data_IF_673396922465
#
_entry.id   IF_673396922465
#
_cell.length_a   1.000
_cell.length_b   1.000
_cell.length_c   1.000
_cell.angle_alpha   90.00
_cell.angle_beta   90.00
_cell.angle_gamma   90.00
#
_symmetry.space_group_name_H-M   'P 1'
#
loop_
_entity.id
_entity.type
_entity.pdbx_description
1 polymer ?
#
# COMPACT_ATOMS: atom_id res chain seq x y z
N UNK A 1 6.83 54.75 -35.19
CA UNK A 1 6.76 53.27 -36.32
C UNK A 1 7.46 52.90 -35.98
N UNK A 2 7.27 51.93 -35.57
CA UNK A 2 7.67 50.09 -35.39
C UNK A 2 9.16 49.94 -34.09
N UNK A 3 8.58 48.90 -33.75
CA UNK A 3 8.01 47.73 -33.54
C UNK A 3 8.16 46.89 -32.13
N UNK A 4 7.25 46.54 -31.48
CA UNK A 4 7.36 45.38 -30.06
C UNK A 4 8.36 43.80 -30.82
N UNK A 5 9.09 43.41 -29.90
CA UNK A 5 9.70 42.51 -30.02
C UNK A 5 9.38 41.45 -28.79
N UNK A 6 8.52 40.68 -28.93
CA UNK A 6 8.16 39.82 -27.71
C UNK A 6 8.70 39.23 -27.25
N UNK A 7 9.76 38.51 -26.08
CA UNK A 7 10.36 37.81 -25.72
C UNK A 7 9.51 36.38 -25.25
N UNK A 8 9.39 35.58 -26.50
CA UNK A 8 8.97 34.29 -25.79
C UNK A 8 9.97 33.58 -24.87
N UNK A 9 9.83 33.76 -23.28
CA UNK A 9 10.65 32.88 -22.55
C UNK A 9 9.45 31.52 -23.01
N UNK A 10 9.94 30.75 -23.52
CA UNK A 10 9.28 29.39 -23.82
C UNK A 10 9.87 28.41 -22.40
N UNK A 11 9.14 28.50 -21.43
CA UNK A 11 9.27 27.12 -20.86
C UNK A 11 9.65 25.97 -20.91
N UNK A 12 10.94 25.93 -20.76
CA UNK A 12 11.46 24.64 -20.95
C UNK A 12 10.37 22.97 -20.20
N UNK A 13 10.12 21.94 -20.71
CA UNK A 13 9.21 21.34 -20.50
C UNK A 13 10.04 19.59 -19.38
N UNK A 14 11.61 20.63 -19.54
CA UNK A 14 12.48 19.59 -19.07
C UNK A 14 12.95 20.10 -17.36
N UNK A 15 11.88 20.67 -17.21
CA UNK A 15 12.36 21.29 -15.79
C UNK A 15 12.39 20.57 -14.57
N UNK A 16 13.20 19.72 -14.34
CA UNK A 16 13.27 18.83 -13.11
C UNK A 16 12.89 19.53 -11.95
N UNK A 17 12.82 20.82 -11.70
CA UNK A 17 13.04 20.99 -10.18
C UNK A 17 11.28 21.02 -9.50
N UNK A 18 10.38 20.83 -10.45
CA UNK A 18 8.90 20.60 -9.62
C UNK A 18 8.99 18.78 -9.33
N UNK A 19 9.71 18.20 -10.28
CA UNK A 19 9.02 16.50 -9.65
C UNK A 19 10.07 16.85 -8.76
N UNK A 20 10.44 17.05 -8.02
CA UNK A 20 11.31 17.22 -6.87
C UNK A 20 10.61 17.27 -5.15
N UNK A 21 9.93 18.47 -5.64
CA UNK A 21 8.86 18.87 -4.41
C UNK A 21 7.71 18.10 -4.35
N UNK A 22 6.94 17.21 -5.65
CA UNK A 22 6.45 16.67 -5.54
C UNK A 22 6.65 15.29 -5.03
N UNK A 23 7.72 14.61 -5.02
CA UNK A 23 8.82 13.07 -4.31
C UNK A 23 8.79 13.45 -2.93
N UNK A 24 9.06 14.95 -2.55
CA UNK A 24 9.44 15.27 -0.82
C UNK A 24 7.53 14.88 -0.35
N UNK A 25 7.04 16.19 -1.28
CA UNK A 25 5.48 15.54 -0.84
C UNK A 25 4.87 14.00 -1.11
N UNK A 26 5.02 13.10 -1.99
CA UNK A 26 4.66 11.97 -2.48
C UNK A 26 5.25 11.62 -0.84
N UNK A 27 6.46 11.64 -0.17
CA UNK A 27 7.13 11.11 0.88
C UNK A 27 6.39 11.63 2.12
N UNK A 28 5.52 12.31 2.48
CA UNK A 28 5.13 12.96 3.29
C UNK A 28 3.75 12.03 4.07
N UNK A 29 3.26 11.54 2.92
CA UNK A 29 2.38 10.02 3.32
C UNK A 29 2.65 9.04 2.88
N UNK A 30 2.68 8.19 4.27
CA UNK A 30 3.49 6.89 4.17
C UNK A 30 3.36 6.34 3.03
N UNK A 31 3.17 6.12 1.94
CA UNK A 31 2.75 5.08 0.77
C UNK A 31 3.47 3.72 0.90
N UNK A 32 1.92 2.66 1.49
CA UNK A 32 2.68 1.26 1.43
C UNK A 32 2.58 0.78 0.02
N UNK A 33 4.35 1.05 -0.07
CA UNK A 33 3.91 -0.27 -0.98
C UNK A 33 5.57 -1.24 -0.71
N UNK A 34 5.10 -2.58 -1.56
CA UNK A 34 6.16 -3.53 -1.27
C UNK A 34 5.96 -4.34 -3.13
N UNK A 35 7.10 -4.62 -3.57
CA UNK A 35 6.88 -5.42 -4.75
C UNK A 35 8.41 -6.87 -4.72
N UNK A 36 8.32 -7.45 -5.35
CA UNK A 36 8.93 -8.57 -5.71
C UNK A 36 8.31 -10.16 -6.01
N UNK A 37 8.99 -11.08 -6.21
CA UNK A 37 8.79 -12.35 -6.39
C UNK A 37 8.08 -13.14 -5.75
N UNK A 38 7.08 -13.67 -5.69
CA UNK A 38 6.12 -14.20 -4.99
C UNK A 38 6.04 -15.67 -5.38
N UNK A 39 5.97 -16.83 -4.82
CA UNK A 39 4.54 -18.11 -5.24
C UNK A 39 3.46 -18.06 -5.30
N UNK A 40 2.58 -18.25 -5.67
CA UNK A 40 0.90 -17.98 -6.20
C UNK A 40 0.15 -19.48 -5.90
N UNK A 41 -0.32 -19.76 -5.20
CA UNK A 41 -0.95 -20.96 -5.21
C UNK A 41 -2.58 -21.18 -6.37
N UNK A 42 -2.68 -21.92 -7.62
CA UNK A 42 -3.67 -22.15 -8.38
C UNK A 42 -4.77 -22.41 -7.73
N UNK A 43 -5.50 -21.71 -8.69
CA UNK A 43 -6.94 -21.42 -7.17
C UNK A 43 -8.06 -23.40 -7.73
N UNK A 44 -7.55 -24.10 -8.74
CA UNK A 44 -8.15 -25.39 -8.46
C UNK A 44 -7.02 -26.29 -8.68
N UNK A 45 -6.32 -26.12 -9.74
CA UNK A 45 -5.01 -27.18 -9.63
C UNK A 45 -4.15 -27.70 -8.64
N UNK A 46 -3.96 -26.73 -7.52
CA UNK A 46 -2.89 -26.01 -5.86
C UNK A 46 -1.55 -25.84 -6.71
N UNK A 47 -1.75 -26.01 -8.43
CA UNK A 47 -0.12 -25.98 -8.63
C UNK A 47 0.14 -24.61 -8.26
N UNK A 48 2.15 -24.24 -8.15
CA UNK A 48 2.75 -23.01 -7.49
C UNK A 48 3.37 -22.62 -8.23
N UNK A 49 3.14 -21.14 -8.88
CA UNK A 49 4.18 -20.45 -9.82
C UNK A 49 4.31 -19.19 -9.52
N UNK A 50 5.93 -18.82 -9.71
CA UNK A 50 6.31 -17.67 -9.46
C UNK A 50 5.85 -16.21 -10.44
N UNK A 51 5.15 -15.40 -9.60
CA UNK A 51 4.86 -14.28 -10.28
C UNK A 51 5.56 -12.78 -9.71
N UNK A 52 5.22 -11.91 -10.48
CA UNK A 52 5.77 -10.55 -9.72
C UNK A 52 4.70 -9.75 -9.43
N UNK A 53 4.82 -9.99 -8.07
CA UNK A 53 3.28 -9.10 -7.23
C UNK A 53 3.77 -7.57 -7.07
N UNK A 54 2.54 -6.53 -6.97
CA UNK A 54 3.14 -5.21 -6.64
C UNK A 54 2.07 -5.47 -5.69
N UNK A 55 1.96 -4.37 -4.57
CA UNK A 55 0.93 -3.92 -4.09
C UNK A 55 1.20 -2.57 -3.68
N UNK A 56 0.43 -1.70 -3.51
CA UNK A 56 0.51 -0.36 -3.47
C UNK A 56 -0.95 0.48 -3.30
N UNK A 57 -0.84 1.08 -1.94
CA UNK A 57 -2.12 1.31 -1.13
C UNK A 57 -3.39 0.40 -0.99
N UNK A 58 -3.15 -0.32 -0.65
CA UNK A 58 -4.50 -0.99 -0.66
C UNK A 58 -4.59 -2.08 -2.04
N UNK A 59 -4.12 -2.02 -2.96
CA UNK A 59 -4.21 -2.85 -4.37
C UNK A 59 -3.29 -3.48 -4.77
N UNK A 60 -3.72 -4.94 -4.69
CA UNK A 60 -2.14 -6.18 -5.27
C UNK A 60 -2.69 -7.11 -6.60
N UNK A 61 -1.48 -6.29 -7.46
CA UNK A 61 -1.63 -6.82 -8.85
C UNK A 61 -0.54 -7.69 -8.46
N UNK A 62 -0.72 -8.51 -9.90
CA UNK A 62 0.87 -9.48 -10.66
C UNK A 62 0.99 -9.50 -11.86
N UNK A 63 2.20 -9.66 -12.29
CA UNK A 63 2.38 -9.88 -13.59
C UNK A 63 3.55 -11.38 -14.17
N UNK A 64 3.45 -11.68 -14.79
CA UNK A 64 4.36 -12.54 -15.30
C UNK A 64 5.46 -12.56 -14.76
N UNK A 65 6.73 -11.71 -15.28
CA UNK A 65 7.94 -11.35 -14.75
C UNK A 65 7.79 -9.13 -14.48
N UNK A 66 8.76 -8.93 -14.14
CA UNK A 66 9.05 -7.72 -13.20
C UNK A 66 9.22 -6.55 -14.90
N UNK A 67 9.26 -6.81 -16.05
CA UNK A 67 9.32 -6.17 -17.12
C UNK A 67 8.04 -5.09 -17.57
N UNK A 68 8.55 -4.12 -17.41
CA UNK A 68 7.12 -2.43 -17.85
C UNK A 68 6.07 -3.23 -18.29
N UNK A 69 6.80 -3.65 -19.53
CA UNK A 69 5.83 -3.77 -20.53
C UNK A 69 4.82 -5.10 -20.30
N UNK A 70 5.51 -5.82 -19.54
CA UNK A 70 4.18 -7.13 -18.95
C UNK A 70 3.07 -6.50 -18.22
N UNK A 71 1.58 -7.58 -19.06
CA UNK A 71 0.69 -7.18 -18.81
C UNK A 71 0.05 -7.82 -17.28
N UNK A 72 -0.46 -7.00 -16.50
CA UNK A 72 -1.26 -7.20 -15.38
C UNK A 72 -2.28 -8.11 -15.51
N UNK A 73 -2.35 -9.52 -14.77
CA UNK A 73 -3.24 -10.58 -14.79
C UNK A 73 -4.00 -10.55 -14.32
N UNK A 74 -3.84 -9.98 -12.90
CA UNK A 74 -5.17 -9.60 -12.10
C UNK A 74 -4.80 -9.00 -11.07
N UNK A 75 -5.63 -8.24 -10.52
CA UNK A 75 -5.67 -6.88 -9.70
C UNK A 75 -6.90 -7.08 -8.69
N UNK A 76 -6.78 -6.74 -7.53
CA UNK A 76 -7.76 -6.83 -6.38
C UNK A 76 -7.03 -6.20 -5.29
N UNK A 77 -8.31 -6.15 -4.26
CA UNK A 77 -7.64 -4.50 -3.08
C UNK A 77 -7.95 -6.37 -1.79
N UNK A 78 -6.88 -5.96 -1.27
CA UNK A 78 -6.27 -6.54 -0.44
C UNK A 78 -7.53 -5.97 1.32
N UNK A 79 -8.04 -7.07 1.71
CA UNK A 79 -8.84 -6.76 3.02
C UNK A 79 -8.40 -7.47 4.08
N UNK A 80 -7.43 -8.56 4.53
CA UNK A 80 -6.75 -9.09 5.88
C UNK A 80 -5.18 -9.72 4.94
N UNK A 81 -4.67 -9.43 5.82
CA UNK A 81 -3.15 -10.59 5.76
C UNK A 81 -3.00 -11.47 6.78
N UNK A 82 -2.32 -12.67 6.63
CA UNK A 82 -1.94 -13.76 7.87
C UNK A 82 -0.83 -14.48 7.47
N UNK A 83 -0.26 -14.63 8.44
CA UNK A 83 1.04 -15.95 7.94
C UNK A 83 0.12 -16.81 7.83
N UNK A 84 0.91 -18.29 6.73
CA UNK A 84 0.01 -19.60 6.94
C UNK A 84 1.20 -20.46 6.54
N UNK A 85 1.27 -21.57 7.88
CA UNK A 85 1.60 -22.35 7.94
C UNK A 85 1.94 -23.67 6.88
N UNK A 86 1.21 -23.69 5.70
CA UNK A 86 0.89 -24.72 4.73
C UNK A 86 2.37 -24.92 3.94
N UNK A 87 3.34 -24.01 4.28
CA UNK A 87 4.21 -23.61 3.64
C UNK A 87 5.40 -22.83 4.48
N UNK A 88 6.89 -23.35 3.97
CA UNK A 88 7.70 -22.07 4.77
C UNK A 88 7.61 -20.67 4.16
N UNK A 89 7.73 -19.70 4.81
CA UNK A 89 7.46 -18.60 4.60
C UNK A 89 5.69 -18.09 3.86
N UNK A 90 5.06 -18.86 3.96
CA UNK A 90 3.68 -18.58 3.76
C UNK A 90 2.50 -17.91 4.00
N UNK A 91 2.26 -16.68 3.20
CA UNK A 91 1.43 -15.76 3.47
C UNK A 91 -0.24 -16.40 2.90
N UNK A 92 -0.91 -15.82 3.91
CA UNK A 92 -2.48 -16.11 3.04
C UNK A 92 -3.46 -14.38 2.99
N UNK A 93 -3.31 -13.89 1.81
CA UNK A 93 -4.39 -12.55 1.75
C UNK A 93 -5.75 -12.88 1.24
N UNK A 94 -6.32 -12.25 1.94
CA UNK A 94 -8.26 -12.02 1.64
C UNK A 94 -8.29 -10.81 0.52
N UNK A 95 -8.72 -11.04 -0.46
CA UNK A 95 -9.03 -10.07 -1.58
C UNK A 95 -10.73 -10.35 -1.17
N UNK A 96 -11.30 -9.10 -2.59
CA UNK A 96 -12.36 -8.37 -2.44
C UNK A 96 -13.62 -10.04 -2.59
N UNK A 97 -14.47 -9.62 -1.98
CA UNK A 97 -15.49 -10.87 -2.08
C UNK A 97 -15.37 -12.18 -1.47
N UNK A 98 -14.68 -11.86 -0.42
CA UNK A 98 -14.09 -13.11 0.46
C UNK A 98 -12.99 -14.35 -0.52
N UNK A 99 -12.43 -13.74 -1.26
CA UNK A 99 -11.74 -14.40 -2.20
C UNK A 99 -10.25 -14.44 -1.28
N UNK A 100 -9.80 -15.97 -1.11
CA UNK A 100 -8.53 -16.30 -0.84
C UNK A 100 -7.29 -16.44 -1.46
N UNK A 101 -5.97 -15.98 -1.20
CA UNK A 101 -4.96 -16.52 -2.07
C UNK A 101 -3.65 -16.57 -1.51
N UNK A 102 -3.20 -17.66 -1.71
CA UNK A 102 -1.88 -18.05 -0.79
C UNK A 102 -0.63 -17.69 -1.38
N UNK A 103 0.01 -17.56 -0.88
CA UNK A 103 1.30 -16.58 -1.60
C UNK A 103 2.63 -17.96 -0.32
N UNK A 104 3.35 -17.82 -1.11
CA UNK A 104 4.92 -18.23 -0.06
C UNK A 104 6.23 -17.33 -1.11
N UNK A 105 7.14 -16.83 0.01
CA UNK A 105 8.20 -16.04 -0.45
C UNK A 105 9.24 -16.56 -0.41
N UNK A 106 10.21 -16.42 -0.63
CA UNK A 106 11.72 -16.93 -0.86
C UNK A 106 12.49 -17.10 0.38
N UNK A 107 12.26 -16.33 1.03
CA UNK A 107 12.82 -15.80 2.46
C UNK A 107 11.68 -15.39 3.60
N UNK A 108 11.98 -15.69 5.09
CA UNK A 108 11.30 -15.04 6.38
C UNK A 108 11.40 -13.62 6.23
N UNK A 109 12.58 -13.19 5.86
CA UNK A 109 12.68 -11.26 5.74
C UNK A 109 11.74 -10.87 4.50
N UNK A 110 11.50 -11.80 3.11
CA UNK A 110 10.24 -11.32 2.03
C UNK A 110 8.88 -11.69 2.57
N UNK A 111 8.68 -12.63 3.60
CA UNK A 111 7.75 -12.82 4.46
C UNK A 111 7.25 -11.63 4.98
N UNK A 112 7.96 -11.22 6.12
CA UNK A 112 7.62 -10.57 7.10
C UNK A 112 7.67 -8.98 6.55
N UNK A 113 8.68 -8.71 5.49
CA UNK A 113 8.78 -7.48 5.05
C UNK A 113 6.85 -7.10 3.79
N UNK A 114 6.10 -8.24 3.19
CA UNK A 114 5.43 -8.40 2.63
C UNK A 114 4.46 -8.20 3.47
N UNK A 115 4.35 -9.09 4.34
CA UNK A 115 3.20 -8.84 6.05
C UNK A 115 3.31 -7.29 6.46
N UNK A 116 4.35 -7.01 6.74
CA UNK A 116 4.18 -5.39 7.63
C UNK A 116 4.01 -4.61 6.75
N UNK A 117 4.37 -4.53 5.70
CA UNK A 117 3.40 -3.26 5.19
C UNK A 117 1.96 -3.35 4.30
N UNK A 118 1.40 -4.70 4.47
CA UNK A 118 0.26 -4.85 4.32
C UNK A 118 -0.73 -4.00 5.28
N UNK A 119 -0.38 -4.97 6.87
CA UNK A 119 -0.47 -4.76 7.67
C UNK A 119 -0.57 -3.71 8.46
N UNK A 120 0.06 -2.78 8.36
CA UNK A 120 0.51 -1.22 8.53
C UNK A 120 -0.62 -0.56 7.42
N UNK A 121 -0.57 -0.83 6.10
CA UNK A 121 -1.79 -0.17 5.59
C UNK A 121 -3.46 -0.20 5.96
N UNK A 122 -3.86 -1.84 6.37
CA UNK A 122 -4.76 -2.10 7.08
C UNK A 122 -4.95 -1.79 7.71
N UNK A 123 -4.16 -1.56 8.95
CA UNK A 123 -4.27 -0.82 10.40
C UNK A 123 -4.68 0.55 10.16
N UNK A 124 -3.70 1.52 8.94
CA UNK A 124 -4.05 2.99 9.08
C UNK A 124 -5.59 2.90 8.78
N UNK A 125 -6.19 2.21 7.75
CA UNK A 125 -7.69 1.94 6.78
C UNK A 125 -8.68 2.16 8.14
N UNK A 126 -8.48 0.74 9.04
CA UNK A 126 -9.15 0.75 10.34
C UNK A 126 -9.46 1.95 10.97
N UNK A 127 -7.92 2.46 11.66
CA UNK A 127 -8.46 3.60 11.91
C UNK A 127 -9.28 4.48 11.66
N UNK A 128 -8.67 5.03 10.17
CA UNK A 128 -9.29 6.16 9.79
C UNK A 128 -10.87 5.81 9.53
N UNK A 129 -11.30 4.71 8.90
CA UNK A 129 -12.78 3.97 9.36
C UNK A 129 -13.60 4.43 11.00
N UNK A 130 -13.26 3.97 11.69
CA UNK A 130 -13.10 4.15 13.11
C UNK A 130 -13.23 5.88 13.35
N UNK A 131 -12.07 6.37 12.80
CA UNK A 131 -12.42 7.26 12.87
C UNK A 131 -13.63 8.69 12.56
N UNK A 132 -13.88 8.27 11.25
CA UNK A 132 -14.85 8.60 10.40
C UNK A 132 -16.44 8.17 11.35
N UNK A 133 -16.82 7.01 11.33
CA UNK A 133 -17.47 6.55 12.24
C UNK A 133 -17.48 7.46 13.83
N UNK A 134 -16.68 7.09 14.47
CA UNK A 134 -16.97 8.28 15.84
C UNK A 134 -17.08 9.75 15.63
N UNK A 135 -16.91 10.54 14.05
CA UNK A 135 -17.31 11.70 13.45
C UNK A 135 -18.57 11.62 13.19
N UNK A 136 -19.03 10.59 12.75
CA UNK A 136 -20.73 10.57 12.02
C UNK A 136 -21.52 10.39 13.46
N UNK A 137 -20.79 9.74 13.90
CA UNK A 137 -21.70 9.57 15.73
C UNK A 137 -21.61 10.81 16.70
N UNK A 138 -21.19 11.75 16.24
CA UNK A 138 -21.01 12.81 17.31
C UNK A 138 -20.35 12.70 18.28
N UNK A 139 -19.31 11.93 18.67
CA UNK A 139 -18.98 11.17 19.73
C UNK A 139 -17.48 11.36 19.57
N UNK A 140 -16.68 12.88 19.78
CA UNK A 140 -15.46 12.59 20.10
C UNK A 140 -15.26 12.46 21.67
N UNK A 141 -14.42 11.38 21.56
CA UNK A 141 -13.75 10.98 22.69
C UNK A 141 -13.06 12.50 23.34
N UNK A 142 -13.80 13.57 24.09
CA UNK A 142 -13.09 14.87 25.17
C UNK A 142 -11.51 14.70 25.06
N UNK A 143 -10.73 15.34 24.66
CA UNK A 143 -9.00 15.15 24.98
C UNK A 143 -8.92 15.69 26.47
N UNK A 144 -10.36 16.24 27.32
CA UNK A 144 -10.05 16.49 28.98
C UNK A 144 -9.54 14.90 29.92
N UNK A 145 -10.18 13.86 28.88
CA UNK A 145 -10.61 12.92 30.05
C UNK A 145 -8.81 12.00 30.27
N UNK A 146 -7.93 12.15 29.16
CA UNK A 146 -6.92 11.47 29.55
C UNK A 146 -5.92 12.79 30.25
N UNK A 147 -6.06 13.88 30.68
CA UNK A 147 -5.32 14.64 31.72
C UNK A 147 -5.44 14.63 32.58
N UNK A 148 -6.89 14.10 33.39
CA UNK A 148 -7.46 13.89 34.61
C UNK A 148 -6.87 12.53 35.35
N UNK A 149 -5.85 11.62 34.21
CA UNK A 149 -5.99 10.57 34.74
C UNK A 149 -4.58 10.25 35.39
N UNK A 150 -3.61 11.41 35.05
CA UNK A 150 -2.29 11.15 35.11
C UNK A 150 -1.82 11.94 36.62
N UNK A 151 -2.92 12.38 36.75
CA UNK A 151 -2.67 13.93 38.15
C UNK A 151 -2.91 13.14 39.28
N UNK A 152 -3.62 11.64 39.65
CA UNK A 152 -3.48 11.56 41.09
C UNK A 152 -2.17 11.24 42.00
N UNK A 153 -1.70 12.24 43.08
CA UNK A 153 -0.16 11.21 43.51
C UNK A 153 -1.32 10.48 44.58
N UNK A 154 -0.13 9.19 44.93
CA UNK A 154 -0.40 8.83 46.19
C UNK A 154 0.22 9.50 46.94
#
# INVERSE_FOLDING_TARGET
MRTMGSVWCQADPHSTKFLSASRALQAAIAMHIVEGYLYRRGRHLKSWRRRFFIFEDGMLLYKKNDDTTSRVLDEDRVFDILYWSGRPHGLCLKLRGDRLIYLTARSEEDATRWHDTIESYLTEQRCIEDLRRALCRGRLPSIRESVSELARPE
#
